data_IF_939925370625
#
_entry.id   IF_939925370625
#
_cell.length_a   1.000
_cell.length_b   1.000
_cell.length_c   1.000
_cell.angle_alpha   90.00
_cell.angle_beta   90.00
_cell.angle_gamma   90.00
#
_symmetry.space_group_name_H-M   'P 1'
#
loop_
_entity.id
_entity.type
_entity.pdbx_description
1 polymer ?
#
# COMPACT_ATOMS: atom_id res chain seq x y z
N UNK A 1 73.77 8.70 -41.13
CA UNK A 1 73.47 9.15 -42.73
C UNK A 1 73.18 10.19 -42.98
N UNK A 2 74.11 11.70 -42.65
CA UNK A 2 75.11 12.44 -43.13
C UNK A 2 74.41 13.04 -44.53
N UNK A 3 74.28 14.61 -43.79
CA UNK A 3 74.43 15.61 -43.90
C UNK A 3 74.43 16.41 -45.04
N UNK A 4 74.42 17.58 -45.58
CA UNK A 4 75.32 18.95 -45.52
C UNK A 4 75.59 19.05 -47.40
N UNK A 5 74.89 19.96 -47.67
CA UNK A 5 75.55 21.59 -47.99
C UNK A 5 76.42 21.85 -48.58
N UNK A 6 76.03 22.54 -49.46
CA UNK A 6 77.20 23.75 -50.39
C UNK A 6 77.32 23.18 -51.47
N UNK A 7 77.74 23.78 -52.71
CA UNK A 7 77.65 25.12 -53.34
C UNK A 7 78.78 25.22 -54.56
N UNK A 8 78.11 26.09 -55.75
CA UNK A 8 79.15 26.80 -56.13
C UNK A 8 79.54 25.91 -57.21
N UNK A 9 78.89 26.37 -58.48
CA UNK A 9 79.56 27.06 -59.38
C UNK A 9 80.18 26.68 -60.87
N UNK A 10 80.02 27.32 -61.85
CA UNK A 10 80.60 27.86 -63.11
C UNK A 10 80.52 26.59 -64.25
N UNK A 11 80.70 27.43 -65.22
CA UNK A 11 81.10 27.11 -66.74
C UNK A 11 79.76 27.22 -67.55
N UNK A 12 79.31 28.05 -68.35
CA UNK A 12 79.56 28.56 -69.57
C UNK A 12 79.20 27.39 -70.60
N UNK A 13 78.36 27.53 -72.29
CA UNK A 13 78.38 26.62 -73.01
C UNK A 13 77.30 27.14 -73.74
N UNK A 14 77.36 27.75 -75.03
CA UNK A 14 76.47 27.91 -76.41
C UNK A 14 75.29 28.57 -76.39
N UNK A 15 74.90 29.67 -76.75
CA UNK A 15 74.20 30.28 -77.12
C UNK A 15 73.17 29.11 -78.29
N UNK A 16 71.73 29.27 -78.15
CA UNK A 16 71.04 29.20 -78.74
C UNK A 16 69.83 29.43 -78.95
N UNK A 17 69.24 30.22 -80.25
CA UNK A 17 68.38 31.36 -79.93
C UNK A 17 67.38 31.18 -79.43
N UNK A 18 66.31 30.84 -78.59
CA UNK A 18 65.28 30.98 -77.50
C UNK A 18 64.20 31.88 -78.95
N UNK A 19 63.58 31.59 -79.48
CA UNK A 19 62.20 32.26 -79.97
C UNK A 19 61.38 33.51 -78.89
N UNK A 20 61.06 34.66 -79.48
CA UNK A 20 60.60 35.96 -78.93
C UNK A 20 59.14 35.00 -78.25
N UNK A 21 59.05 35.12 -76.44
CA UNK A 21 57.98 34.68 -75.93
C UNK A 21 56.76 35.04 -77.10
N UNK A 22 55.73 34.00 -76.97
CA UNK A 22 54.29 34.13 -77.55
C UNK A 22 53.49 34.86 -76.59
N UNK A 23 52.72 36.37 -77.16
CA UNK A 23 51.41 36.55 -76.57
C UNK A 23 50.94 35.82 -76.11
N UNK A 24 50.85 36.20 -74.54
CA UNK A 24 49.88 36.14 -73.75
C UNK A 24 48.27 36.44 -74.32
N UNK A 25 47.47 35.48 -74.56
CA UNK A 25 45.95 35.69 -75.17
C UNK A 25 45.63 36.36 -74.26
N UNK A 26 45.24 37.50 -74.94
CA UNK A 26 44.34 38.21 -74.44
C UNK A 26 43.05 37.59 -74.11
N UNK A 27 42.59 37.68 -72.80
CA UNK A 27 40.97 37.48 -72.95
C UNK A 27 40.04 38.26 -73.76
N UNK A 28 39.44 37.13 -74.90
CA UNK A 28 38.32 37.80 -75.58
C UNK A 28 37.49 38.34 -75.05
N UNK A 29 37.28 39.28 -75.96
CA UNK A 29 36.51 40.58 -75.14
C UNK A 29 34.98 39.69 -75.33
N UNK A 30 34.95 38.32 -76.19
CA UNK A 30 33.94 37.97 -76.07
C UNK A 30 33.50 37.49 -74.59
N UNK A 31 34.25 36.89 -73.66
CA UNK A 31 34.07 36.41 -72.74
C UNK A 31 33.45 37.30 -71.65
N UNK A 32 34.16 38.37 -71.34
CA UNK A 32 33.50 39.67 -70.87
C UNK A 32 32.02 39.85 -70.90
N UNK A 33 31.88 39.82 -72.32
CA UNK A 33 30.42 40.41 -72.70
C UNK A 33 29.47 38.80 -72.29
N UNK A 34 29.96 37.77 -72.21
CA UNK A 34 28.97 36.63 -71.96
C UNK A 34 28.98 36.28 -70.41
N UNK A 35 30.08 36.81 -69.90
CA UNK A 35 29.94 36.74 -68.29
C UNK A 35 28.68 37.95 -67.87
N UNK A 36 28.63 38.95 -68.59
CA UNK A 36 27.80 40.03 -68.02
C UNK A 36 26.29 39.43 -67.65
N UNK A 37 26.76 39.05 -69.17
CA UNK A 37 24.81 38.44 -69.61
C UNK A 37 24.35 37.52 -69.04
N UNK A 38 25.27 36.91 -68.42
CA UNK A 38 25.16 35.79 -67.71
C UNK A 38 24.85 35.98 -66.06
N UNK A 39 25.62 37.25 -65.76
CA UNK A 39 25.41 37.86 -64.52
C UNK A 39 23.61 38.57 -64.81
N UNK A 40 23.14 39.35 -65.79
CA UNK A 40 22.11 39.85 -66.08
C UNK A 40 21.05 38.81 -66.20
N UNK A 41 21.26 37.51 -66.69
CA UNK A 41 20.08 36.17 -66.60
C UNK A 41 20.11 36.03 -64.83
N UNK A 42 21.15 35.76 -64.18
CA UNK A 42 20.82 35.62 -62.84
C UNK A 42 20.14 36.79 -62.23
N UNK A 43 20.61 37.65 -62.31
CA UNK A 43 19.55 39.18 -61.89
C UNK A 43 18.19 39.12 -62.12
N UNK A 44 18.18 38.71 -63.42
CA UNK A 44 16.13 38.56 -63.94
C UNK A 44 15.69 37.35 -63.16
N UNK A 45 16.83 36.28 -63.37
CA UNK A 45 15.91 35.22 -62.51
C UNK A 45 15.46 35.33 -61.09
N UNK A 46 16.40 36.02 -60.25
CA UNK A 46 16.10 36.34 -59.16
C UNK A 46 15.24 37.26 -58.40
N UNK A 47 15.21 38.67 -59.70
CA UNK A 47 13.71 39.09 -59.56
C UNK A 47 12.94 38.56 -59.69
N UNK A 48 12.70 37.58 -60.74
CA UNK A 48 11.26 36.89 -60.99
C UNK A 48 11.50 35.54 -60.16
N UNK A 49 12.14 35.36 -59.12
CA UNK A 49 11.97 34.69 -58.20
C UNK A 49 11.48 35.40 -57.16
N UNK A 50 11.93 36.45 -56.63
CA UNK A 50 11.59 37.34 -55.67
C UNK A 50 10.34 37.80 -55.55
N UNK A 51 9.75 38.31 -56.73
CA UNK A 51 8.68 38.84 -57.21
C UNK A 51 7.52 37.61 -56.99
N UNK A 52 7.49 35.92 -57.52
CA UNK A 52 6.83 34.90 -57.23
C UNK A 52 6.70 34.83 -55.88
N UNK A 53 7.78 34.68 -55.08
CA UNK A 53 7.68 34.16 -53.87
C UNK A 53 7.38 35.61 -52.64
N UNK A 54 7.19 37.22 -53.25
CA UNK A 54 6.05 38.03 -52.69
C UNK A 54 4.41 38.36 -53.27
N UNK A 55 4.39 37.72 -54.44
CA UNK A 55 3.25 37.28 -54.76
C UNK A 55 2.62 36.13 -54.19
N UNK A 56 3.34 35.09 -53.74
CA UNK A 56 2.70 34.17 -52.89
C UNK A 56 2.66 34.20 -51.38
N UNK A 57 3.23 35.39 -50.67
CA UNK A 57 3.02 35.56 -49.46
C UNK A 57 2.11 36.57 -49.18
N UNK A 58 1.84 37.17 -50.51
CA UNK A 58 0.52 38.38 -50.10
C UNK A 58 -0.54 37.47 -50.43
N UNK A 59 -0.80 36.06 -51.05
CA UNK A 59 -2.11 35.19 -51.44
C UNK A 59 -2.42 34.98 -50.26
N UNK A 60 -1.65 34.75 -49.16
CA UNK A 60 -2.16 33.86 -47.60
C UNK A 60 -2.44 32.76 -47.94
N UNK A 61 -3.28 31.92 -47.17
CA UNK A 61 -3.82 30.85 -47.08
C UNK A 61 -5.71 30.74 -47.80
N UNK A 62 -5.48 29.75 -48.48
CA UNK A 62 -6.46 29.18 -49.21
C UNK A 62 -7.91 29.52 -48.54
N UNK A 63 -9.36 29.92 -48.35
CA UNK A 63 -10.36 29.61 -47.69
C UNK A 63 -10.76 28.67 -48.52
N UNK A 64 -11.93 27.80 -47.43
CA UNK A 64 -12.96 26.73 -47.81
C UNK A 64 -13.23 27.38 -49.16
N UNK A 65 -13.19 26.39 -49.90
CA UNK A 65 -13.32 27.22 -51.56
C UNK A 65 -12.43 27.67 -52.41
N UNK A 66 -10.98 27.28 -52.71
CA UNK A 66 -10.01 27.25 -53.61
C UNK A 66 -10.43 28.81 -54.41
N UNK A 67 -10.46 30.05 -54.42
CA UNK A 67 -9.09 30.47 -55.57
C UNK A 67 -8.92 31.76 -54.86
N UNK A 68 -7.60 31.68 -54.96
CA UNK A 68 -6.94 33.16 -54.03
C UNK A 68 -7.51 34.27 -54.80
N UNK A 69 -8.23 35.02 -54.07
CA UNK A 69 -9.42 36.45 -54.48
C UNK A 69 -8.00 37.49 -54.40
N UNK A 70 -6.92 37.83 -55.83
CA UNK A 70 -6.80 39.16 -56.28
C UNK A 70 -7.92 39.45 -56.52
N UNK A 71 -8.28 40.84 -55.68
CA UNK A 71 -8.94 41.82 -56.17
C UNK A 71 -8.14 42.19 -57.83
N UNK A 72 -8.00 41.78 -58.84
CA UNK A 72 -7.73 42.53 -60.12
C UNK A 72 -8.51 43.53 -59.74
N UNK A 73 -7.54 44.61 -60.05
CA UNK A 73 -7.88 46.40 -60.49
C UNK A 73 -8.63 45.87 -61.51
N UNK A 74 -10.00 46.69 -62.54
CA UNK A 74 -10.42 46.23 -63.39
C UNK A 74 -9.79 46.96 -64.89
N UNK A 75 -8.63 46.28 -65.37
CA UNK A 75 -7.91 46.94 -66.62
C UNK A 75 -8.67 45.92 -67.57
N UNK A 76 -9.25 47.52 -68.10
CA UNK A 76 -10.24 46.85 -69.20
C UNK A 76 -8.92 45.97 -70.53
N UNK A 77 -9.82 45.37 -71.29
CA UNK A 77 -9.75 44.97 -72.56
C UNK A 77 -8.35 44.42 -73.23
N UNK A 78 -7.20 43.80 -73.01
CA UNK A 78 -5.97 43.27 -73.64
C UNK A 78 -5.99 41.62 -73.62
N UNK A 79 -6.43 41.16 -74.20
CA UNK A 79 -6.38 39.75 -74.06
C UNK A 79 -4.72 39.25 -74.88
N UNK A 80 -4.27 39.06 -74.07
CA UNK A 80 -3.21 38.18 -74.26
C UNK A 80 -3.28 36.81 -74.97
N UNK A 81 -2.48 36.68 -76.13
CA UNK A 81 -2.08 35.29 -77.07
C UNK A 81 -2.43 34.31 -76.04
N UNK A 82 -3.04 33.14 -76.38
CA UNK A 82 -3.65 32.21 -75.37
C UNK A 82 -2.38 30.92 -75.10
N UNK A 83 -1.58 31.30 -75.73
CA UNK A 83 -0.34 30.42 -75.58
C UNK A 83 0.55 30.81 -73.99
N UNK A 84 0.66 32.23 -74.29
CA UNK A 84 1.03 33.20 -73.12
C UNK A 84 0.25 33.13 -72.15
N UNK A 85 -1.35 32.98 -72.28
CA UNK A 85 -2.39 33.23 -70.86
C UNK A 85 -2.13 31.86 -69.89
N UNK A 86 -2.19 30.48 -71.25
CA UNK A 86 -2.10 29.28 -70.77
C UNK A 86 -0.98 29.01 -69.46
N UNK A 87 0.61 29.73 -69.87
CA UNK A 87 1.62 30.09 -69.29
C UNK A 87 1.69 30.16 -67.95
N UNK A 88 0.98 31.93 -67.89
CA UNK A 88 0.58 32.23 -66.66
C UNK A 88 -0.17 31.81 -66.05
N UNK A 89 -1.30 31.17 -66.65
CA UNK A 89 -2.21 30.35 -65.69
C UNK A 89 -1.39 29.53 -64.76
N UNK A 90 -0.47 28.67 -65.43
CA UNK A 90 0.48 27.89 -64.88
C UNK A 90 1.37 27.98 -64.09
N UNK A 91 1.89 29.47 -64.52
CA UNK A 91 3.06 30.38 -63.72
C UNK A 91 2.23 30.85 -62.45
N UNK A 92 0.85 30.95 -62.14
CA UNK A 92 0.30 31.62 -60.99
C UNK A 92 0.85 31.33 -59.60
N UNK A 93 1.14 32.07 -58.80
CA UNK A 93 1.56 31.22 -57.40
C UNK A 93 -0.06 30.72 -56.85
N UNK A 94 0.25 29.76 -56.49
CA UNK A 94 -1.08 28.65 -55.67
C UNK A 94 -0.67 29.49 -54.32
N UNK A 95 -2.45 29.57 -53.33
CA UNK A 95 -2.20 29.81 -52.30
C UNK A 95 -1.74 28.52 -51.31
N UNK A 96 -1.38 29.07 -50.13
CA UNK A 96 -1.28 28.08 -49.38
C UNK A 96 -2.15 27.61 -48.85
N UNK A 97 -2.09 25.93 -48.43
CA UNK A 97 -3.75 25.46 -47.99
C UNK A 97 -3.93 26.00 -46.28
N UNK A 98 -4.95 25.64 -46.00
CA UNK A 98 -5.30 26.24 -44.76
C UNK A 98 -4.39 25.11 -43.68
N UNK A 99 -3.77 25.67 -42.40
CA UNK A 99 -3.48 24.75 -41.39
C UNK A 99 -4.50 23.60 -41.02
N UNK A 100 -3.95 22.36 -40.35
CA UNK A 100 -4.97 21.75 -39.39
C UNK A 100 -6.13 22.16 -38.94
N UNK A 101 -7.02 22.12 -38.44
CA UNK A 101 -8.02 22.77 -37.43
C UNK A 101 -7.75 24.46 -37.24
N UNK A 102 -7.48 24.72 -38.35
CA UNK A 102 -7.55 26.59 -38.56
C UNK A 102 -8.76 26.73 -39.25
N UNK A 103 -9.21 27.49 -39.13
CA UNK A 103 -10.37 28.62 -40.02
C UNK A 103 -9.96 29.68 -40.24
N UNK A 104 -9.41 29.52 -41.66
CA UNK A 104 -9.00 30.80 -42.67
C UNK A 104 -10.31 31.47 -43.69
N UNK A 105 -10.18 32.91 -43.56
CA UNK A 105 -10.89 33.50 -44.42
C UNK A 105 -10.18 34.84 -44.77
N UNK A 106 -10.06 35.38 -46.36
CA UNK A 106 -9.53 36.12 -46.54
C UNK A 106 -7.88 36.29 -46.59
N UNK A 107 -7.77 35.11 -46.85
CA UNK A 107 -6.05 34.89 -46.91
C UNK A 107 -5.39 35.04 -45.73
N UNK A 108 -5.83 34.83 -44.51
CA UNK A 108 -5.53 35.14 -42.84
C UNK A 108 -6.02 33.95 -42.16
N UNK A 109 -5.58 33.63 -41.16
CA UNK A 109 -6.22 32.57 -40.28
C UNK A 109 -6.72 33.25 -39.13
N UNK A 110 -8.11 33.45 -38.85
CA UNK A 110 -8.73 34.22 -38.18
C UNK A 110 -9.06 33.37 -36.59
N UNK A 111 -8.76 32.02 -36.73
CA UNK A 111 -9.37 31.26 -34.89
C UNK A 111 -8.89 29.36 -35.60
N UNK A 112 -8.62 28.94 -34.35
CA UNK A 112 -8.68 27.54 -34.38
C UNK A 112 -10.31 26.94 -34.44
N UNK A 113 -10.34 25.47 -35.34
CA UNK A 113 -12.01 25.18 -35.16
C UNK A 113 -12.56 24.45 -34.07
N UNK A 114 -11.48 24.13 -33.12
CA UNK A 114 -12.22 24.11 -31.52
C UNK A 114 -11.32 25.13 -30.67
N UNK A 115 -11.69 24.81 -29.21
CA UNK A 115 -11.40 26.01 -28.17
C UNK A 115 -10.02 25.37 -27.43
N UNK A 116 -9.94 23.87 -28.09
CA UNK A 116 -8.62 23.45 -27.42
C UNK A 116 -7.29 23.59 -27.96
N UNK A 117 -7.59 24.62 -29.36
CA UNK A 117 -6.36 24.87 -30.22
C UNK A 117 -6.13 26.57 -29.85
N UNK A 118 -4.96 26.77 -29.57
CA UNK A 118 -4.34 28.47 -29.96
C UNK A 118 -3.68 28.17 -31.06
N UNK A 119 -3.84 29.43 -31.34
CA UNK A 119 -3.53 29.86 -32.49
C UNK A 119 -1.56 30.34 -32.29
N UNK A 120 -0.57 29.83 -32.69
CA UNK A 120 0.93 29.89 -32.63
C UNK A 120 1.96 30.34 -33.84
N UNK A 121 2.49 31.43 -33.86
CA UNK A 121 3.11 31.61 -34.84
C UNK A 121 4.53 31.59 -34.86
N UNK A 122 4.58 30.22 -36.44
CA UNK A 122 5.90 29.56 -36.71
C UNK A 122 6.86 29.93 -37.50
N UNK A 123 7.80 29.39 -37.87
CA UNK A 123 8.91 29.62 -38.74
C UNK A 123 9.86 30.66 -38.73
N UNK A 124 10.94 30.81 -39.27
CA UNK A 124 12.34 31.54 -38.91
C UNK A 124 11.85 33.17 -39.37
N UNK A 125 10.91 33.40 -39.38
CA UNK A 125 10.40 35.45 -39.83
C UNK A 125 9.26 35.24 -39.06
N UNK A 126 8.57 34.69 -38.27
CA UNK A 126 7.20 34.56 -37.38
C UNK A 126 5.74 34.43 -38.43
N UNK A 127 5.83 34.28 -39.72
CA UNK A 127 5.15 34.55 -40.41
C UNK A 127 3.86 33.31 -40.88
N UNK A 128 4.50 32.00 -40.59
CA UNK A 128 3.25 30.87 -40.44
C UNK A 128 2.68 30.84 -39.31
N UNK A 129 1.12 30.33 -39.25
CA UNK A 129 0.75 30.06 -38.01
C UNK A 129 0.27 28.75 -38.17
N UNK A 130 -0.15 28.24 -36.88
CA UNK A 130 0.14 26.61 -36.62
C UNK A 130 -1.18 26.74 -35.56
N UNK A 131 -2.19 25.92 -35.31
CA UNK A 131 -3.07 25.56 -34.33
C UNK A 131 -2.85 24.53 -33.49
N UNK A 132 -1.83 25.23 -32.52
CA UNK A 132 -1.09 23.91 -31.78
C UNK A 132 -2.07 23.47 -30.43
N UNK A 133 -2.14 22.55 -29.90
CA UNK A 133 -3.01 22.28 -28.78
C UNK A 133 -2.96 22.72 -27.65
N UNK A 134 -3.91 23.26 -26.69
CA UNK A 134 -3.55 24.23 -25.80
C UNK A 134 -3.01 22.80 -24.41
N UNK A 135 -2.01 22.72 -24.66
CA UNK A 135 -1.47 21.44 -23.10
C UNK A 135 -1.32 22.12 -22.02
N UNK A 136 -1.75 23.95 -22.07
CA UNK A 136 -1.26 24.73 -20.77
C UNK A 136 -2.97 24.34 -20.18
N UNK A 137 -4.03 25.12 -20.92
CA UNK A 137 -5.34 24.71 -20.45
C UNK A 137 -5.81 23.87 -20.14
N UNK A 138 -5.29 22.17 -20.80
CA UNK A 138 -5.77 20.91 -21.02
C UNK A 138 -4.73 20.31 -19.66
N UNK A 139 -3.85 20.54 -19.02
CA UNK A 139 -3.24 20.89 -17.57
C UNK A 139 -3.62 21.03 -16.23
N UNK A 140 -4.41 22.75 -16.45
CA UNK A 140 -5.17 23.00 -15.36
C UNK A 140 -6.70 21.61 -15.38
N UNK A 141 -7.67 22.03 -16.66
CA UNK A 141 -8.39 21.15 -16.64
C UNK A 141 -8.44 19.92 -16.07
N UNK A 142 -6.60 19.00 -16.12
CA UNK A 142 -6.90 18.16 -15.80
C UNK A 142 -6.40 17.58 -13.92
N UNK A 143 -5.44 18.41 -13.66
CA UNK A 143 -5.54 19.40 -12.42
C UNK A 143 -6.88 19.28 -11.59
N UNK A 144 -7.67 20.00 -12.26
CA UNK A 144 -9.13 20.17 -11.38
C UNK A 144 -10.00 19.08 -10.96
N UNK A 145 -9.72 18.38 -12.50
CA UNK A 145 -10.70 16.56 -12.45
C UNK A 145 -9.99 15.44 -11.34
N UNK A 146 -8.12 15.72 -11.27
CA UNK A 146 -7.80 14.99 -10.71
C UNK A 146 -8.21 15.72 -8.64
N UNK A 147 -8.11 16.72 -8.55
CA UNK A 147 -8.62 17.26 -7.14
C UNK A 147 -10.10 17.25 -6.93
N UNK A 148 -10.63 17.52 -7.65
CA UNK A 148 -12.18 16.87 -7.18
C UNK A 148 -12.41 15.23 -6.85
N UNK A 149 -11.49 14.13 -7.65
CA UNK A 149 -11.53 13.24 -7.62
C UNK A 149 -11.18 12.68 -6.55
N UNK A 150 -9.55 13.42 -5.92
CA UNK A 150 -9.09 13.32 -4.58
C UNK A 150 -10.31 13.75 -3.43
N UNK A 151 -10.96 14.89 -3.88
CA UNK A 151 -12.41 14.83 -2.87
C UNK A 151 -13.38 14.57 -2.78
N UNK A 152 -13.62 13.47 -3.80
CA UNK A 152 -14.78 12.94 -3.52
C UNK A 152 -14.29 11.83 -3.41
N UNK A 153 -13.15 10.75 -3.63
CA UNK A 153 -12.40 9.80 -2.51
C UNK A 153 -12.79 9.81 -1.49
N UNK A 154 -12.20 10.84 -0.32
CA UNK A 154 -11.86 11.21 0.67
C UNK A 154 -13.67 11.69 1.36
N UNK A 155 -14.40 12.82 0.62
CA UNK A 155 -15.58 12.59 1.54
C UNK A 155 -16.44 11.16 1.02
N UNK A 156 -16.59 10.31 0.10
CA UNK A 156 -17.08 8.96 0.13
C UNK A 156 -16.87 8.07 0.95
N UNK A 157 -15.14 8.10 1.19
CA UNK A 157 -14.41 7.25 2.59
C UNK A 157 -15.07 7.69 3.90
N UNK A 158 -15.39 8.89 4.15
CA UNK A 158 -16.12 9.78 5.42
C UNK A 158 -17.16 9.31 5.50
N UNK A 159 -18.12 8.94 4.56
CA UNK A 159 -19.72 8.80 4.72
C UNK A 159 -19.95 7.19 4.87
N UNK A 160 -18.90 6.45 4.29
CA UNK A 160 -19.14 4.65 4.54
C UNK A 160 -18.29 4.16 5.47
N UNK A 161 -17.20 5.13 6.27
CA UNK A 161 -16.82 5.04 7.66
C UNK A 161 -17.90 5.47 8.55
N UNK A 162 -18.63 6.67 8.36
CA UNK A 162 -19.57 6.57 9.71
C UNK A 162 -21.00 5.68 9.58
N UNK A 163 -21.53 5.14 8.23
CA UNK A 163 -22.26 4.64 8.16
C UNK A 163 -22.05 3.15 8.69
N UNK A 164 -21.25 2.41 8.49
CA UNK A 164 -20.61 1.26 9.37
C UNK A 164 -20.30 1.98 11.19
N UNK A 165 -20.90 3.01 11.58
CA UNK A 165 -20.89 2.93 13.25
C UNK A 165 -22.61 3.31 13.04
N UNK A 166 -22.78 3.85 12.19
CA UNK A 166 -24.71 3.60 12.99
C UNK A 166 -25.54 2.58 12.11
N UNK A 167 -24.95 1.11 12.50
CA UNK A 167 -25.69 0.39 11.27
C UNK A 167 -26.39 -0.77 12.45
N UNK A 168 -26.98 0.10 13.77
CA UNK A 168 -27.84 -0.51 14.37
C UNK A 168 -29.58 -0.48 13.33
N UNK A 169 -29.67 0.32 12.69
CA UNK A 169 -30.59 0.94 12.04
C UNK A 169 -30.63 1.25 10.52
N UNK A 170 -31.22 -0.28 9.62
CA UNK A 170 -31.58 -0.42 8.37
C UNK A 170 -31.82 0.80 7.73
N UNK A 171 -30.84 1.16 6.86
CA UNK A 171 -30.88 1.72 5.68
C UNK A 171 -29.07 1.26 4.78
N UNK A 172 -29.81 0.93 3.52
CA UNK A 172 -28.76 0.21 2.53
C UNK A 172 -27.45 1.15 2.75
N UNK A 173 -26.16 0.28 3.04
CA UNK A 173 -24.80 0.50 3.26
C UNK A 173 -24.27 1.73 1.94
N UNK A 174 -24.92 0.76 0.90
CA UNK A 174 -25.10 1.36 -0.72
C UNK A 174 -25.14 3.03 -0.70
N UNK A 175 -26.34 3.12 -0.24
CA UNK A 175 -27.23 4.50 -0.64
C UNK A 175 -26.45 5.88 0.31
N UNK A 176 -25.27 5.28 1.07
CA UNK A 176 -23.99 6.12 2.15
C UNK A 176 -22.84 6.55 1.19
N UNK A 177 -22.89 5.35 0.08
CA UNK A 177 -21.88 6.07 -0.78
C UNK A 177 -21.97 7.05 -1.72
N UNK A 178 -23.41 7.48 -2.17
CA UNK A 178 -23.71 8.87 -3.22
C UNK A 178 -23.53 9.55 -2.64
N UNK A 179 -22.98 10.64 -3.52
CA UNK A 179 -23.06 12.06 -3.98
C UNK A 179 -24.03 13.10 -4.03
N UNK A 180 -25.09 13.44 -4.69
CA UNK A 180 -25.75 14.45 -5.33
C UNK A 180 -24.46 15.49 -5.90
N UNK A 181 -24.81 15.08 -7.55
CA UNK A 181 -23.61 16.16 -8.11
C UNK A 181 -23.61 17.59 -8.47
N UNK A 182 -25.03 18.13 -8.02
CA UNK A 182 -25.08 19.72 -7.33
C UNK A 182 -24.13 20.21 -6.37
N UNK A 183 -23.90 19.37 -5.93
CA UNK A 183 -23.06 19.46 -4.10
C UNK A 183 -21.91 19.46 -5.07
N UNK A 184 -21.53 18.59 -5.37
CA UNK A 184 -19.78 18.62 -6.16
C UNK A 184 -19.79 19.87 -7.19
N UNK A 185 -20.68 20.08 -8.11
CA UNK A 185 -20.62 20.94 -9.09
C UNK A 185 -20.27 22.40 -8.40
N UNK A 186 -21.10 22.48 -7.48
CA UNK A 186 -21.82 24.21 -6.69
C UNK A 186 -21.14 24.42 -6.02
N UNK A 187 -20.45 23.13 -5.37
CA UNK A 187 -19.70 23.67 -3.48
C UNK A 187 -18.32 22.89 -3.94
N UNK A 188 -17.91 22.34 -4.15
CA UNK A 188 -16.58 21.14 -4.23
C UNK A 188 -15.67 21.99 -5.31
N UNK A 189 -16.47 22.06 -6.87
CA UNK A 189 -15.38 22.42 -7.81
C UNK A 189 -14.82 24.04 -7.67
N UNK A 190 -15.95 24.95 -7.11
CA UNK A 190 -15.42 26.29 -7.41
C UNK A 190 -14.36 26.66 -5.78
N UNK A 191 -14.83 25.55 -4.81
CA UNK A 191 -13.81 25.82 -3.85
C UNK A 191 -12.32 25.56 -4.54
N UNK A 192 -12.10 24.34 -5.28
CA UNK A 192 -11.13 24.20 -5.57
C UNK A 192 -10.49 25.10 -6.68
N UNK A 193 -11.01 25.80 -7.42
CA UNK A 193 -10.57 26.74 -8.48
C UNK A 193 -10.16 27.89 -7.89
N UNK A 194 -10.85 28.22 -6.55
CA UNK A 194 -10.33 29.13 -5.86
C UNK A 194 -9.09 29.32 -4.98
N UNK A 195 -8.63 27.34 -4.46
CA UNK A 195 -7.42 27.20 -4.08
C UNK A 195 -6.52 27.12 -5.27
N UNK A 196 -6.76 27.10 -6.70
CA UNK A 196 -5.43 27.10 -7.84
C UNK A 196 -5.91 28.37 -8.07
N UNK A 197 -6.17 29.32 -7.27
CA UNK A 197 -6.57 31.00 -7.95
C UNK A 197 -6.78 31.02 -9.21
N UNK A 198 -7.75 30.77 -9.58
CA UNK A 198 -8.01 30.76 -11.50
C UNK A 198 -8.86 32.07 -10.93
N UNK A 199 -8.73 33.31 -12.35
CA UNK A 199 -9.44 34.34 -12.20
C UNK A 199 -11.21 33.97 -12.80
N UNK A 200 -11.75 34.59 -12.57
CA UNK A 200 -13.31 34.51 -12.68
C UNK A 200 -12.94 34.15 -14.37
N UNK A 201 -12.87 34.69 -14.69
CA UNK A 201 -12.82 34.66 -16.80
C UNK A 201 -11.94 33.06 -17.28
N UNK A 202 -11.25 32.54 -16.30
CA UNK A 202 -10.38 31.44 -16.67
C UNK A 202 -12.01 30.20 -15.83
N UNK A 203 -12.06 30.42 -15.10
CA UNK A 203 -13.47 29.63 -14.29
C UNK A 203 -14.31 29.80 -15.08
N UNK A 204 -15.20 30.59 -15.81
CA UNK A 204 -16.09 30.51 -16.57
C UNK A 204 -15.71 29.62 -18.14
N UNK A 205 -14.60 29.44 -18.49
CA UNK A 205 -14.30 28.70 -19.75
C UNK A 205 -13.85 27.27 -19.32
N UNK A 206 -12.83 27.17 -18.34
CA UNK A 206 -12.34 25.97 -18.09
C UNK A 206 -13.62 25.15 -17.04
N UNK A 207 -14.14 25.30 -16.07
CA UNK A 207 -15.13 24.73 -15.45
C UNK A 207 -16.10 23.86 -16.20
N UNK A 208 -16.83 24.68 -16.91
CA UNK A 208 -17.37 23.72 -17.45
C UNK A 208 -17.14 22.36 -18.73
N UNK A 209 -15.66 22.47 -18.93
CA UNK A 209 -15.07 21.68 -19.39
C UNK A 209 -14.55 20.60 -18.72
N UNK A 210 -14.03 20.87 -17.43
CA UNK A 210 -13.82 19.94 -16.31
C UNK A 210 -15.21 19.31 -16.01
N UNK A 211 -16.37 19.68 -15.66
CA UNK A 211 -17.12 18.82 -15.37
C UNK A 211 -17.90 17.79 -16.69
N UNK A 212 -17.86 18.49 -17.94
CA UNK A 212 -17.72 17.78 -18.95
C UNK A 212 -17.16 16.25 -19.01
N UNK A 213 -15.59 16.69 -18.72
CA UNK A 213 -14.15 15.74 -18.87
C UNK A 213 -15.13 14.58 -17.62
N UNK A 214 -15.83 15.26 -16.27
CA UNK A 214 -15.36 14.35 -14.73
C UNK A 214 -17.28 13.13 -15.37
N UNK A 215 -18.24 13.98 -16.78
CA UNK A 215 -18.82 13.05 -16.53
C UNK A 215 -18.75 12.26 -17.53
N UNK A 216 -17.88 12.43 -18.25
CA UNK A 216 -17.44 11.53 -19.33
C UNK A 216 -16.91 9.99 -18.86
N UNK A 217 -17.21 8.94 -19.53
CA UNK A 217 -17.51 7.78 -19.18
C UNK A 217 -15.86 7.61 -19.39
N UNK A 218 -14.57 8.50 -19.65
CA UNK A 218 -13.20 8.07 -19.36
C UNK A 218 -12.72 8.23 -18.42
N UNK A 219 -13.24 8.62 -17.55
CA UNK A 219 -12.59 8.56 -15.94
C UNK A 219 -12.84 7.38 -15.33
N UNK A 220 -11.85 6.34 -14.92
CA UNK A 220 -11.75 4.84 -14.35
C UNK A 220 -12.25 5.31 -12.65
N UNK A 221 -13.35 4.78 -13.03
CA UNK A 221 -14.14 4.73 -11.33
C UNK A 221 -14.89 5.84 -11.01
N UNK A 222 -15.28 6.69 -11.61
CA UNK A 222 -16.64 7.00 -11.23
C UNK A 222 -18.04 6.74 -11.96
N UNK A 223 -18.94 6.40 -10.56
CA UNK A 223 -20.10 5.90 -11.37
C UNK A 223 -21.14 7.09 -11.28
N UNK A 224 -21.69 7.29 -12.01
CA UNK A 224 -22.86 7.83 -11.92
C UNK A 224 -24.15 6.77 -12.03
N UNK A 225 -25.38 8.07 -10.98
CA UNK A 225 -26.56 7.14 -11.29
C UNK A 225 -27.27 8.38 -11.09
N UNK A 226 -28.39 8.36 -12.28
CA UNK A 226 -29.55 9.43 -12.54
C UNK A 226 -31.07 9.03 -11.94
N UNK A 227 -31.68 9.57 -10.90
CA UNK A 227 -32.92 9.24 -10.90
C UNK A 227 -33.57 9.85 -12.19
N UNK A 228 -34.44 8.99 -12.94
CA UNK A 228 -34.93 9.25 -14.60
C UNK A 228 -35.09 8.28 -14.85
N UNK A 229 -36.44 7.15 -14.99
CA UNK A 229 -37.21 6.36 -15.28
C UNK A 229 -37.60 5.54 -15.82
N UNK A 230 -37.24 3.89 -15.62
CA UNK A 230 -37.37 3.17 -15.95
C UNK A 230 -36.52 2.73 -17.18
N UNK A 231 -36.07 1.26 -17.59
CA UNK A 231 -35.41 0.87 -17.99
C UNK A 231 -36.69 -0.61 -18.17
N UNK A 232 -37.39 0.05 -19.34
CA UNK A 232 -37.96 -1.02 -20.53
C UNK A 232 -38.76 -0.27 -21.51
N UNK A 233 -38.31 0.03 -22.16
CA UNK A 233 -39.58 -0.06 -23.67
C UNK A 233 -39.10 0.16 -24.97
N UNK A 234 -38.36 -0.93 -26.30
CA UNK A 234 -37.79 -1.10 -27.22
C UNK A 234 -38.22 0.03 -28.08
N UNK A 235 -38.02 1.27 -28.08
CA UNK A 235 -38.47 2.02 -29.06
C UNK A 235 -37.40 3.25 -29.27
N UNK A 236 -36.71 3.02 -30.70
CA UNK A 236 -35.50 3.54 -31.06
C UNK A 236 -35.91 5.13 -31.64
N UNK A 237 -37.33 5.69 -31.64
CA UNK A 237 -37.72 6.56 -32.23
C UNK A 237 -38.89 7.73 -30.87
N UNK A 238 -38.18 8.45 -30.93
CA UNK A 238 -38.58 9.58 -30.53
C UNK A 238 -37.59 10.89 -29.51
N UNK A 239 -36.76 10.97 -30.13
CA UNK A 239 -35.66 11.94 -29.38
C UNK A 239 -35.98 13.74 -29.91
N UNK A 240 -36.84 14.04 -29.56
CA UNK A 240 -37.21 15.44 -30.11
C UNK A 240 -36.31 16.34 -28.22
N UNK A 241 -35.36 17.17 -29.28
CA UNK A 241 -35.09 18.35 -28.26
C UNK A 241 -35.51 19.01 -27.50
N UNK A 242 -35.09 19.08 -26.37
CA UNK A 242 -36.31 19.93 -25.19
C UNK A 242 -36.84 18.89 -24.03
N UNK A 243 -36.45 18.31 -23.79
CA UNK A 243 -37.00 17.32 -22.13
C UNK A 243 -35.71 17.92 -21.29
N UNK A 244 -36.25 18.57 -20.60
CA UNK A 244 -35.32 19.46 -19.05
C UNK A 244 -35.22 18.23 -18.45
N UNK A 245 -34.33 17.21 -17.86
CA UNK A 245 -34.37 16.66 -17.46
C UNK A 245 -33.79 16.48 -16.13
N UNK A 246 -35.20 16.66 -15.38
CA UNK A 246 -35.68 17.18 -13.81
C UNK A 246 -34.57 15.66 -12.64
N UNK A 247 -33.58 15.45 -13.27
CA UNK A 247 -33.22 14.26 -12.12
C UNK A 247 -32.20 14.15 -11.85
N UNK A 248 -32.36 13.99 -10.55
CA UNK A 248 -30.86 14.41 -9.49
C UNK A 248 -29.82 13.27 -9.91
N UNK A 249 -28.68 14.22 -10.64
CA UNK A 249 -27.53 12.89 -10.72
C UNK A 249 -26.83 12.98 -9.11
N UNK A 250 -26.11 11.67 -9.55
CA UNK A 250 -25.54 10.70 -8.09
C UNK A 250 -24.32 10.41 -8.37
N UNK A 251 -23.12 10.89 -7.66
CA UNK A 251 -21.54 10.42 -8.48
C UNK A 251 -21.26 9.67 -7.05
N UNK A 252 -20.73 8.57 -7.39
CA UNK A 252 -19.93 7.98 -6.40
C UNK A 252 -18.14 7.30 -6.89
N UNK A 253 -17.44 6.86 -6.10
CA UNK A 253 -16.42 6.71 -6.63
C UNK A 253 -15.86 4.58 -6.11
N UNK A 254 -15.23 4.10 -6.78
CA UNK A 254 -15.00 2.91 -6.60
C UNK A 254 -13.50 2.69 -5.52
N UNK A 255 -12.68 3.74 -5.46
CA UNK A 255 -11.64 3.56 -4.43
C UNK A 255 -12.16 4.55 -3.94
N UNK A 256 -12.88 4.33 -2.55
CA UNK A 256 -12.63 5.50 -1.20
C UNK A 256 -11.40 5.51 -0.37
N UNK A 257 -11.42 7.10 -0.27
CA UNK A 257 -10.40 7.13 0.79
C UNK A 257 -10.32 7.41 1.90
N UNK A 258 -10.11 5.61 3.00
CA UNK A 258 -11.06 5.75 4.56
C UNK A 258 -9.98 6.90 4.92
N UNK A 259 -10.59 7.17 5.96
CA UNK A 259 -9.42 7.99 7.56
C UNK A 259 -8.65 7.06 8.04
N UNK A 260 -7.64 7.12 8.10
CA UNK A 260 -6.62 6.40 9.35
C UNK A 260 -7.41 5.89 10.15
N UNK A 261 -8.24 6.50 11.22
CA UNK A 261 -8.89 5.79 12.27
C UNK A 261 -10.27 4.82 11.75
N UNK A 262 -10.59 4.89 10.57
CA UNK A 262 -11.64 4.06 10.02
C UNK A 262 -11.06 2.72 9.47
N UNK A 263 -9.77 3.07 8.64
CA UNK A 263 -8.94 1.77 8.57
C UNK A 263 -8.14 0.75 9.65
N UNK A 264 -7.66 1.86 10.68
CA UNK A 264 -7.42 1.09 12.06
C UNK A 264 -8.83 -0.01 12.53
N UNK A 265 -9.77 0.91 12.87
CA UNK A 265 -10.98 0.14 13.49
C UNK A 265 -11.31 -0.89 12.54
N UNK A 266 -11.46 -0.80 11.41
CA UNK A 266 -11.82 -2.21 10.75
C UNK A 266 -11.01 -3.15 10.58
N UNK A 267 -9.51 -2.77 10.61
CA UNK A 267 -8.31 -3.68 10.62
C UNK A 267 -8.55 -4.56 12.49
N UNK A 268 -8.53 -3.73 13.44
CA UNK A 268 -8.32 -4.23 14.97
C UNK A 268 -10.03 -4.67 14.64
N UNK A 269 -11.34 -4.81 14.14
CA UNK A 269 -12.78 -5.65 14.22
C UNK A 269 -11.90 -6.75 13.86
N UNK A 270 -11.71 -6.88 12.40
CA UNK A 270 -10.94 -8.34 11.65
C UNK A 270 -10.32 -8.53 12.49
N UNK A 271 -9.47 -8.70 12.77
CA UNK A 271 -8.53 -9.16 13.33
C UNK A 271 -8.70 -9.87 14.70
N UNK A 272 -9.21 -8.90 15.55
CA UNK A 272 -10.18 -9.39 17.16
C UNK A 272 -11.21 -10.27 16.45
N UNK A 273 -12.01 -10.14 15.20
CA UNK A 273 -12.92 -11.41 15.16
C UNK A 273 -12.35 -12.52 14.68
N UNK A 274 -11.12 -12.50 14.11
CA UNK A 274 -10.20 -13.64 13.53
C UNK A 274 -9.65 -14.68 14.48
N UNK A 275 -9.20 -13.58 15.75
CA UNK A 275 -8.41 -14.36 16.47
C UNK A 275 -8.67 -14.67 17.89
N UNK A 276 -9.76 -13.76 17.98
CA UNK A 276 -10.67 -13.91 19.20
C UNK A 276 -10.45 -15.59 20.16
N UNK A 277 -11.28 -16.26 18.71
CA UNK A 277 -11.24 -17.86 19.46
C UNK A 277 -9.92 -18.68 19.46
N UNK A 278 -8.94 -17.98 18.64
CA UNK A 278 -7.43 -18.75 19.41
C UNK A 278 -7.10 -18.48 20.32
N UNK A 279 -7.35 -17.08 20.58
CA UNK A 279 -6.48 -16.46 22.39
C UNK A 279 -7.42 -17.11 23.03
N UNK A 280 -8.66 -17.48 23.15
CA UNK A 280 -9.64 -17.64 24.00
C UNK A 280 -8.98 -19.74 24.26
N UNK A 281 -8.93 -19.85 22.92
CA UNK A 281 -8.47 -21.17 23.18
C UNK A 281 -6.99 -22.03 24.14
N UNK A 282 -6.09 -21.03 23.75
CA UNK A 282 -4.79 -20.83 24.13
C UNK A 282 -5.06 -20.52 25.50
N UNK A 283 -5.78 -19.64 26.08
CA UNK A 283 -5.88 -19.45 27.37
C UNK A 283 -6.71 -20.34 28.53
N UNK A 284 -7.71 -21.28 27.57
CA UNK A 284 -8.07 -22.34 28.30
C UNK A 284 -7.58 -23.39 28.63
N UNK A 285 -6.60 -23.63 27.43
CA UNK A 285 -5.24 -24.58 27.95
C UNK A 285 -4.40 -24.00 28.59
N UNK A 286 -3.83 -22.98 28.77
CA UNK A 286 -2.99 -22.57 29.48
C UNK A 286 -3.65 -22.62 31.43
N UNK A 287 -4.95 -22.45 31.32
CA UNK A 287 -5.41 -22.43 32.68
C UNK A 287 -5.25 -23.35 33.30
N UNK A 288 -6.12 -24.94 32.41
CA UNK A 288 -6.14 -25.99 32.38
C UNK A 288 -4.58 -26.85 32.97
N UNK A 289 -3.81 -26.49 32.42
CA UNK A 289 -2.35 -26.44 32.73
C UNK A 289 -2.09 -25.82 33.90
N UNK A 290 -2.62 -24.91 34.12
CA UNK A 290 -2.17 -24.45 35.62
C UNK A 290 -2.75 -25.27 36.85
N UNK A 291 -3.95 -25.85 36.65
CA UNK A 291 -4.87 -26.28 37.26
C UNK A 291 -4.38 -27.95 37.90
N UNK A 292 -4.21 -28.27 36.56
CA UNK A 292 -3.67 -29.79 36.88
C UNK A 292 -2.09 -29.45 37.31
N UNK A 293 -1.54 -28.48 37.09
CA UNK A 293 0.14 -28.59 37.87
C UNK A 293 -0.03 -28.46 39.29
N UNK A 294 -0.79 -27.42 39.58
CA UNK A 294 -1.56 -27.25 40.94
C UNK A 294 -1.99 -27.91 41.98
N UNK A 295 -2.93 -29.23 41.35
CA UNK A 295 -3.51 -30.64 41.96
C UNK A 295 -2.52 -31.95 41.89
N UNK A 296 -1.39 -31.46 41.14
CA UNK A 296 -0.35 -32.50 40.79
C UNK A 296 0.43 -32.01 41.86
N UNK A 297 0.97 -31.01 42.19
CA UNK A 297 1.94 -30.70 43.26
C UNK A 297 1.01 -30.56 44.90
N UNK A 298 -0.07 -30.62 44.85
CA UNK A 298 -0.99 -31.13 46.13
C UNK A 298 -1.36 -32.42 46.34
N UNK A 299 -1.62 -33.06 45.32
CA UNK A 299 -1.49 -34.61 45.08
C UNK A 299 -0.43 -35.46 46.11
N UNK A 300 1.29 -34.23 45.57
CA UNK A 300 3.12 -35.19 45.73
C UNK A 300 2.81 -34.47 47.40
N UNK A 301 2.17 -33.13 47.90
CA UNK A 301 2.85 -32.79 49.26
C UNK A 301 1.64 -33.76 49.84
N UNK A 302 0.92 -33.59 49.96
CA UNK A 302 -0.41 -34.79 50.13
C UNK A 302 0.11 -35.78 50.96
N UNK A 303 0.92 -37.13 49.58
CA UNK A 303 1.48 -38.07 50.11
C UNK A 303 2.46 -38.13 50.72
N UNK A 304 3.37 -37.26 50.25
CA UNK A 304 4.83 -37.08 51.05
C UNK A 304 4.51 -36.94 52.74
N UNK A 305 3.53 -35.91 53.34
CA UNK A 305 3.02 -35.83 54.73
C UNK A 305 2.31 -36.66 54.75
N UNK A 306 1.53 -37.46 54.28
CA UNK A 306 0.80 -39.15 54.60
C UNK A 306 2.35 -39.83 55.17
N UNK A 307 3.07 -39.86 54.18
CA UNK A 307 4.63 -41.39 54.99
C UNK A 307 5.11 -40.82 55.80
N UNK A 308 5.53 -39.74 55.58
CA UNK A 308 6.26 -38.62 57.29
C UNK A 308 5.78 -38.91 58.25
N UNK A 309 4.03 -38.70 58.55
CA UNK A 309 3.60 -38.54 59.12
C UNK A 309 3.54 -40.37 59.88
N UNK A 310 2.96 -41.14 58.64
CA UNK A 310 3.12 -42.69 59.01
C UNK A 310 4.21 -43.09 59.85
N UNK A 311 5.20 -42.64 59.17
CA UNK A 311 7.12 -43.08 59.89
C UNK A 311 6.83 -42.53 60.99
N UNK A 312 6.62 -41.53 61.97
CA UNK A 312 6.99 -40.64 62.99
C UNK A 312 5.85 -41.30 63.74
N UNK A 313 4.45 -41.96 63.31
CA UNK A 313 3.66 -42.63 64.41
C UNK A 313 4.36 -43.70 64.57
N UNK A 314 4.68 -44.54 63.50
CA UNK A 314 5.77 -45.83 63.53
C UNK A 314 7.03 -45.64 64.67
N UNK A 315 7.21 -44.85 64.70
CA UNK A 315 8.41 -44.55 65.71
C UNK A 315 8.04 -44.29 66.97
N UNK A 316 7.02 -43.48 67.06
CA UNK A 316 6.33 -43.51 68.48
C UNK A 316 5.91 -44.74 69.00
N UNK A 317 5.24 -45.87 68.45
CA UNK A 317 4.47 -46.91 68.73
C UNK A 317 5.94 -47.75 68.72
N UNK A 318 7.16 -48.09 68.20
CA UNK A 318 8.38 -48.70 68.52
C UNK A 318 8.94 -48.16 69.84
N UNK A 319 8.88 -47.07 70.26
CA UNK A 319 9.34 -46.09 71.27
C UNK A 319 8.31 -47.27 72.00
N UNK A 320 7.27 -46.89 72.23
CA UNK A 320 6.21 -46.91 73.78
C UNK A 320 6.11 -48.37 73.79
N UNK A 321 6.15 -49.26 72.80
CA UNK A 321 6.78 -50.66 73.12
C UNK A 321 7.85 -51.60 73.58
N UNK A 322 9.10 -50.28 73.39
CA UNK A 322 10.24 -50.59 74.19
C UNK A 322 10.55 -50.41 75.44
N UNK A 323 9.60 -49.27 75.84
CA UNK A 323 9.46 -48.55 77.12
C UNK A 323 8.63 -49.43 78.23
N UNK A 324 7.30 -50.38 77.48
CA UNK A 324 6.29 -50.84 78.06
C UNK A 324 7.33 -52.54 78.50
N UNK A 325 8.52 -52.77 77.74
CA UNK A 325 9.06 -54.05 77.92
C UNK A 325 9.99 -53.89 78.86
N UNK A 326 10.60 -52.60 78.97
CA UNK A 326 11.47 -52.38 79.55
C UNK A 326 11.47 -51.61 81.28
N UNK A 327 9.89 -51.30 81.25
CA UNK A 327 9.40 -51.55 82.78
C UNK A 327 8.85 -52.35 83.30
N UNK A 328 9.85 -52.78 84.27
CA UNK A 328 9.81 -54.11 85.17
C UNK A 328 8.38 -53.92 86.18
N UNK A 329 7.83 -52.87 86.46
CA UNK A 329 6.37 -52.85 86.82
C UNK A 329 5.50 -52.85 86.13
N UNK A 330 5.49 -52.79 84.81
CA UNK A 330 4.17 -53.08 84.00
C UNK A 330 3.01 -52.07 84.08
N UNK A 331 3.64 -51.21 84.53
CA UNK A 331 2.48 -49.82 84.60
C UNK A 331 2.47 -48.80 83.38
N UNK A 332 3.28 -49.21 82.13
CA UNK A 332 3.00 -48.20 81.07
C UNK A 332 2.27 -49.52 79.88
N UNK A 333 1.39 -48.84 79.55
CA UNK A 333 0.67 -49.63 78.01
C UNK A 333 1.47 -49.79 76.77
N UNK A 334 1.33 -50.70 76.31
CA UNK A 334 1.94 -51.32 75.27
C UNK A 334 1.35 -50.53 73.87
N UNK A 335 0.51 -49.86 74.44
CA UNK A 335 -0.79 -49.13 73.04
C UNK A 335 -0.81 -47.48 73.11
N UNK A 336 -0.72 -47.20 72.01
CA UNK A 336 -1.47 -45.68 71.79
C UNK A 336 -2.88 -45.18 71.14
N UNK A 337 -3.38 -44.79 72.14
CA UNK A 337 -4.83 -44.78 71.69
C UNK A 337 -4.84 -43.79 70.27
N UNK A 338 -5.64 -44.07 69.36
CA UNK A 338 -5.70 -43.12 68.19
C UNK A 338 -6.24 -42.11 68.27
N UNK A 339 -7.17 -41.61 69.22
CA UNK A 339 -7.96 -40.16 69.42
C UNK A 339 -6.18 -39.23 69.98
N UNK A 340 -5.53 -39.92 71.32
CA UNK A 340 -4.61 -39.05 71.33
C UNK A 340 -3.29 -38.66 70.33
N UNK A 341 -3.06 -39.61 69.16
CA UNK A 341 -1.97 -39.77 68.46
C UNK A 341 -2.84 -38.65 67.47
N UNK A 342 -3.85 -38.53 67.13
CA UNK A 342 -4.46 -37.84 65.97
C UNK A 342 -4.62 -36.08 66.92
N UNK A 343 -4.63 -35.90 68.09
CA UNK A 343 -4.98 -34.65 69.10
C UNK A 343 -3.38 -34.21 69.17
N UNK A 344 -2.53 -34.90 69.41
CA UNK A 344 -0.89 -34.74 69.07
C UNK A 344 -0.19 -34.21 67.90
N UNK A 345 -0.61 -34.77 66.89
CA UNK A 345 -0.48 -34.29 65.32
C UNK A 345 -1.44 -33.07 64.94
N UNK A 346 -2.42 -33.12 65.49
CA UNK A 346 -3.52 -32.00 64.75
C UNK A 346 -3.00 -30.78 65.49
N UNK A 347 -2.67 -30.51 66.68
CA UNK A 347 -2.25 -29.38 66.74
C UNK A 347 -0.90 -28.52 66.20
N UNK A 348 -0.08 -29.59 65.85
CA UNK A 348 1.31 -29.05 65.21
C UNK A 348 0.76 -28.87 63.69
N UNK A 349 -0.25 -30.08 62.53
CA UNK A 349 -0.17 -30.34 61.40
C UNK A 349 -1.17 -29.69 61.35
N UNK A 350 -2.53 -29.36 61.96
CA UNK A 350 -3.53 -28.91 61.81
C UNK A 350 -4.10 -27.95 61.13
N UNK A 351 -2.96 -27.16 62.22
CA UNK A 351 -2.84 -25.06 62.00
C UNK A 351 -1.76 -25.19 61.26
N UNK A 352 -1.43 -26.16 59.79
CA UNK A 352 -1.18 -25.30 58.94
C UNK A 352 -1.66 -25.82 57.83
N UNK A 353 -2.04 -26.85 57.73
CA UNK A 353 -2.60 -27.74 57.10
C UNK A 353 -4.55 -27.35 56.40
N UNK A 354 -4.74 -26.69 57.00
CA UNK A 354 -6.52 -26.65 57.81
C UNK A 354 -7.25 -27.73 57.83
N UNK A 355 -8.20 -27.75 58.58
CA UNK A 355 -9.20 -29.28 58.81
C UNK A 355 -9.68 -29.89 58.21
N UNK A 356 -9.77 -29.51 57.05
CA UNK A 356 -10.50 -30.56 55.61
C UNK A 356 -9.07 -31.55 55.24
N UNK A 357 -7.87 -30.56 55.14
CA UNK A 357 -7.13 -31.71 54.71
C UNK A 357 -6.39 -32.10 55.74
N UNK A 358 -6.36 -31.93 57.29
CA UNK A 358 -5.92 -32.45 58.38
C UNK A 358 -6.67 -34.06 57.98
N UNK A 359 -7.76 -34.11 57.99
CA UNK A 359 -8.97 -35.19 57.57
C UNK A 359 -8.02 -36.14 56.80
N UNK A 360 -8.18 -35.39 55.90
CA UNK A 360 -7.56 -36.58 54.53
C UNK A 360 -6.25 -37.01 54.85
N UNK A 361 -5.53 -36.18 55.25
CA UNK A 361 -4.07 -36.63 55.69
C UNK A 361 -4.38 -38.12 56.54
N UNK A 362 -4.89 -37.39 58.14
CA UNK A 362 -5.19 -38.57 58.87
C UNK A 362 -5.19 -39.99 58.97
N UNK A 363 -7.27 -39.86 57.76
CA UNK A 363 -7.33 -40.98 56.79
C UNK A 363 -6.45 -41.61 55.96
N UNK A 364 -5.67 -41.17 55.56
CA UNK A 364 -4.83 -42.04 54.78
C UNK A 364 -3.46 -42.11 55.54
N UNK A 365 -3.08 -41.19 56.74
CA UNK A 365 -2.19 -42.49 57.78
C UNK A 365 -2.88 -43.59 58.45
N UNK A 366 -4.22 -44.01 58.23
CA UNK A 366 -5.33 -44.35 59.42
C UNK A 366 -4.64 -46.06 58.18
N UNK A 367 -5.41 -45.56 56.90
CA UNK A 367 -5.54 -46.36 55.72
C UNK A 367 -3.70 -47.43 55.03
N UNK A 368 -2.53 -46.45 55.80
CA UNK A 368 -1.22 -46.86 55.40
C UNK A 368 -0.83 -48.03 56.73
N UNK A 369 -1.44 -47.53 57.71
CA UNK A 369 -1.12 -48.21 58.92
C UNK A 369 -1.94 -49.77 58.99
N UNK A 370 -3.17 -49.88 58.59
CA UNK A 370 -3.95 -50.47 58.64
C UNK A 370 -3.42 -51.64 57.66
N UNK A 371 -2.95 -51.36 56.45
CA UNK A 371 -2.26 -51.99 55.70
C UNK A 371 -0.22 -52.63 56.40
N UNK A 372 0.01 -52.04 57.31
CA UNK A 372 1.31 -52.51 57.52
C UNK A 372 1.33 -53.70 58.54
N UNK A 373 1.93 -55.24 58.12
CA UNK A 373 1.72 -55.68 59.08
C UNK A 373 2.22 -56.16 60.69
N UNK A 374 3.23 -54.84 61.07
CA UNK A 374 3.60 -54.76 62.12
C UNK A 374 2.71 -53.84 63.43
N UNK A 375 1.73 -53.59 62.88
CA UNK A 375 0.79 -52.67 63.70
C UNK A 375 -0.61 -53.19 63.61
N UNK A 376 -1.17 -53.33 64.90
CA UNK A 376 -2.59 -54.36 65.39
C UNK A 376 -3.15 -52.99 65.63
N UNK A 377 -4.46 -53.35 65.38
CA UNK A 377 -5.77 -52.41 65.86
C UNK A 377 -6.13 -53.17 67.09
N UNK A 378 -6.25 -52.83 68.19
CA UNK A 378 -6.70 -53.21 69.29
C UNK A 378 -8.30 -52.34 70.24
N UNK A 379 -8.87 -52.86 70.72
CA UNK A 379 -9.74 -52.32 71.49
C UNK A 379 -9.07 -52.11 73.40
N UNK A 380 -8.48 -51.50 73.29
CA UNK A 380 -8.12 -51.34 74.72
C UNK A 380 -8.78 -50.33 75.79
N UNK A 381 -8.67 -50.67 77.16
CA UNK A 381 -9.08 -50.16 78.29
C UNK A 381 -8.49 -49.54 79.18
N UNK A 382 -8.28 -47.91 78.81
CA UNK A 382 -7.27 -47.09 79.43
C UNK A 382 -8.00 -46.30 80.55
N UNK A 383 -7.58 -46.25 81.89
CA UNK A 383 -8.58 -45.17 83.04
C UNK A 383 -10.05 -45.22 82.91
N UNK A 384 -10.58 -46.64 82.95
CA UNK A 384 -11.85 -46.86 82.87
C UNK A 384 -12.88 -46.49 81.44
N UNK A 385 -11.72 -45.97 80.67
CA UNK A 385 -12.67 -45.84 79.19
C UNK A 385 -11.82 -46.79 78.09
N UNK A 386 -12.70 -46.83 77.03
CA UNK A 386 -12.33 -48.12 76.05
C UNK A 386 -12.13 -47.05 75.01
N UNK A 387 -11.39 -47.29 74.21
CA UNK A 387 -10.56 -46.57 73.26
C UNK A 387 -9.83 -47.55 72.06
N UNK A 388 -10.06 -47.19 70.95
CA UNK A 388 -9.35 -47.70 70.08
C UNK A 388 -7.92 -47.38 69.87
N UNK A 389 -6.80 -48.53 69.94
CA UNK A 389 -5.46 -48.31 70.50
C UNK A 389 -4.49 -48.78 69.07
N UNK A 390 -3.57 -48.52 68.78
CA UNK A 390 -2.63 -48.76 67.89
C UNK A 390 -1.66 -49.72 68.93
N UNK A 391 -1.12 -51.32 68.69
CA UNK A 391 -0.10 -51.94 68.96
C UNK A 391 1.29 -52.35 68.37
N UNK A 392 2.18 -51.89 68.16
CA UNK A 392 3.63 -52.69 67.63
C UNK A 392 3.47 -53.82 68.24
N UNK A 393 3.21 -54.96 67.22
CA UNK A 393 3.63 -56.03 66.83
C UNK A 393 4.76 -56.80 66.39
N UNK A 394 5.93 -55.69 65.81
CA UNK A 394 6.38 -56.11 65.22
C UNK A 394 8.18 -56.53 65.73
N UNK A 395 9.47 -56.66 65.02
CA UNK A 395 10.30 -57.46 66.02
C UNK A 395 11.25 -56.25 66.40
N UNK A 396 11.52 -55.87 67.37
CA UNK A 396 12.55 -55.00 67.55
C UNK A 396 14.02 -54.71 67.14
N UNK A 397 14.09 -56.21 67.24
CA UNK A 397 15.52 -56.63 66.36
C UNK A 397 15.55 -56.02 64.88
N UNK A 398 14.69 -56.18 64.10
CA UNK A 398 14.91 -56.36 62.86
C UNK A 398 15.14 -54.63 62.21
N UNK A 399 15.11 -53.60 63.50
CA UNK A 399 15.59 -52.48 62.73
C UNK A 399 16.33 -51.39 63.17
N UNK A 400 17.23 -52.77 63.94
CA UNK A 400 18.78 -52.56 64.57
C UNK A 400 19.96 -53.19 63.51
N UNK A 401 18.85 -54.06 63.04
CA UNK A 401 19.48 -54.89 61.62
C UNK A 401 19.69 -54.11 60.34
N UNK A 402 18.25 -53.02 60.08
CA UNK A 402 18.04 -52.02 59.27
C UNK A 402 19.02 -50.81 59.30
N UNK A 403 18.96 -50.11 60.36
CA UNK A 403 19.72 -49.41 60.56
C UNK A 403 21.16 -49.80 60.59
N UNK A 404 21.72 -50.83 61.09
CA UNK A 404 23.36 -51.23 60.82
C UNK A 404 23.32 -51.64 59.22
N UNK A 405 22.77 -52.15 58.59
CA UNK A 405 22.58 -52.40 57.33
C UNK A 405 22.81 -51.10 56.49
N UNK A 406 22.07 -49.82 56.69
CA UNK A 406 21.78 -48.55 55.99
C UNK A 406 22.81 -47.76 56.62
N UNK A 407 23.90 -47.69 57.83
CA UNK A 407 24.99 -47.38 58.36
C UNK A 407 26.65 -47.80 57.93
N UNK A 408 26.72 -49.06 57.51
CA UNK A 408 27.30 -50.13 56.99
C UNK A 408 27.46 -49.94 55.78
N UNK A 409 26.71 -49.80 54.57
CA UNK A 409 26.89 -49.41 53.16
C UNK A 409 27.70 -47.97 53.25
N UNK A 410 27.08 -46.80 54.34
CA UNK A 410 28.15 -45.73 53.90
C UNK A 410 30.05 -45.98 54.47
N UNK A 411 30.14 -47.16 55.18
CA UNK A 411 31.37 -46.90 55.95
C UNK A 411 32.53 -47.81 55.04
N UNK A 412 31.84 -48.63 53.54
CA UNK A 412 32.81 -49.97 52.95
C UNK A 412 33.40 -48.77 52.14
N UNK A 413 33.28 -47.43 51.56
CA UNK A 413 33.87 -46.47 50.13
C UNK A 413 34.95 -46.20 50.59
N UNK A 414 36.17 -45.71 52.43
CA UNK A 414 36.57 -44.73 52.39
C UNK A 414 38.07 -45.83 52.84
N UNK A 415 38.22 -46.88 52.14
CA UNK A 415 39.39 -47.89 53.01
C UNK A 415 40.02 -48.64 51.80
N UNK A 416 40.34 -48.24 51.00
CA UNK A 416 40.96 -48.86 49.82
C UNK A 416 42.10 -47.48 48.97
N UNK A 417 42.77 -47.27 50.03
CA UNK A 417 43.96 -46.34 49.40
C UNK A 417 45.20 -46.30 50.46
N UNK A 418 45.74 -46.82 50.51
CA UNK A 418 47.47 -46.68 50.80
C UNK A 418 48.48 -47.90 50.81
N UNK A 419 49.01 -48.70 50.08
CA UNK A 419 50.17 -49.74 50.37
C UNK A 419 51.05 -49.70 48.68
#
# INVERSE_FOLDING_TARGET
MQAAAAAAAAGKGAKSAKAPPAPKPKPDRLDKGLGLLRKLVYLAMFAAMATYFYARYRAGYCSHHAVAIYHEPDTDGQSLPTSLAELVERLRPTCKPCPAHAVCQNGSVVRCSHADYILRRTGTFGHEYECVPDTARRVQVDTLVALTMQSLRAAVGERLCASSTLSSSSSNTNDAAWIPFEDVRDRVMPALTHSLRWSPEQTAVYLPQAVADLLSETIPGVQLRGDGVHAHSDDPALLSDDDEFEGQVWITVTDPAFPLSCRVRREARAWLLQWWPALAGAAAVGIVGLVLRRRYHQRLWRRFQIEDLTNQVLDLLMEQDQIARDDAQQQEPAFLGIVALRDLFGKELGNTAGPRQWETIWAGVEANLAKDPNVRLITSKHRGEIMDSWQWIGFNSLKKFQRRAKGGAAGAASDAGDA
#
